data_IF_683912128196
#
_entry.id   IF_683912128196
#
_cell.length_a   1.000
_cell.length_b   1.000
_cell.length_c   1.000
_cell.angle_alpha   90.00
_cell.angle_beta   90.00
_cell.angle_gamma   90.00
#
_symmetry.space_group_name_H-M   'P 1'
#
loop_
_entity.id
_entity.type
_entity.pdbx_description
1 polymer ?
#
# COMPACT_ATOMS: atom_id res chain seq x y z
N UNK A 1 -8.02 15.76 -6.73
CA UNK A 1 -9.54 15.84 -6.12
C UNK A 1 -10.43 16.49 -6.82
N UNK A 2 -11.20 15.30 -7.30
CA UNK A 2 -12.54 16.08 -8.30
C UNK A 2 -13.70 16.05 -7.82
N UNK A 3 -14.66 17.04 -8.23
CA UNK A 3 -15.80 17.33 -7.46
C UNK A 3 -16.88 17.71 -9.14
N UNK A 4 -18.23 16.45 -9.25
CA UNK A 4 -18.99 16.96 -9.69
C UNK A 4 -20.16 16.91 -9.21
N UNK A 5 -20.94 18.13 -9.83
CA UNK A 5 -22.10 18.57 -9.05
C UNK A 5 -22.78 18.66 -10.15
N UNK A 6 -24.71 18.55 -9.81
CA UNK A 6 -25.43 18.06 -11.32
C UNK A 6 -26.70 18.66 -10.61
N UNK A 7 -27.35 19.55 -10.96
CA UNK A 7 -28.97 20.37 -10.97
C UNK A 7 -29.26 19.57 -11.53
N UNK A 8 -29.92 17.77 -10.98
CA UNK A 8 -30.78 16.91 -11.54
C UNK A 8 -31.85 17.39 -11.18
N UNK A 9 -32.80 16.96 -11.10
CA UNK A 9 -34.35 16.41 -10.70
C UNK A 9 -34.79 15.16 -10.16
N UNK A 10 -33.22 15.23 -9.13
CA UNK A 10 -34.12 14.15 -8.31
C UNK A 10 -34.78 14.05 -7.70
N UNK A 11 -36.02 13.09 -7.76
CA UNK A 11 -37.01 12.95 -6.60
C UNK A 11 -36.81 12.54 -5.46
N UNK A 12 -35.14 12.43 -5.19
CA UNK A 12 -34.88 12.02 -4.01
C UNK A 12 -34.59 12.99 -3.18
N UNK A 13 -34.73 13.01 -1.97
CA UNK A 13 -34.75 14.68 -0.89
C UNK A 13 -33.37 13.79 -0.18
N UNK A 14 -32.73 14.78 0.02
CA UNK A 14 -31.28 15.06 1.19
C UNK A 14 -31.24 13.64 2.42
N UNK A 15 -32.43 13.53 2.43
CA UNK A 15 -32.76 12.77 3.73
C UNK A 15 -32.22 11.22 3.44
N UNK A 16 -32.32 10.89 2.48
CA UNK A 16 -32.78 9.70 1.44
C UNK A 16 -31.07 9.15 0.66
N UNK A 17 -29.71 10.15 1.22
CA UNK A 17 -29.14 10.15 0.55
C UNK A 17 -27.79 10.21 1.51
N UNK A 18 -27.03 8.94 1.46
CA UNK A 18 -25.67 8.55 2.51
C UNK A 18 -24.36 8.92 1.93
N UNK A 19 -23.40 8.92 2.11
CA UNK A 19 -21.90 9.13 2.13
C UNK A 19 -21.36 7.65 0.66
N UNK A 20 -22.51 6.78 1.06
CA UNK A 20 -21.76 5.66 -0.18
C UNK A 20 -23.21 5.33 -1.02
N UNK A 21 -23.92 6.37 -1.44
CA UNK A 21 -25.05 6.37 -2.52
C UNK A 21 -24.57 6.44 -3.42
N UNK A 22 -25.11 5.53 -4.74
CA UNK A 22 -24.67 5.54 -5.89
C UNK A 22 -25.65 6.32 -6.71
N UNK A 23 -25.47 7.69 -7.46
CA UNK A 23 -26.43 8.78 -8.19
C UNK A 23 -26.33 8.35 -9.86
N UNK A 24 -27.21 8.12 -10.54
CA UNK A 24 -27.51 7.86 -11.76
C UNK A 24 -26.82 9.02 -12.82
N UNK A 25 -26.73 10.42 -11.83
CA UNK A 25 -26.41 11.61 -12.77
C UNK A 25 -25.02 11.73 -12.78
N UNK A 26 -24.55 11.19 -11.53
CA UNK A 26 -23.31 11.32 -11.24
C UNK A 26 -22.04 9.91 -12.09
N UNK A 27 -22.75 9.74 -13.19
CA UNK A 27 -21.70 8.29 -13.48
C UNK A 27 -20.88 8.06 -13.65
N UNK A 28 -19.94 9.45 -14.34
CA UNK A 28 -18.19 9.59 -14.18
C UNK A 28 -17.50 9.54 -12.58
N UNK A 29 -18.60 9.79 -11.82
CA UNK A 29 -17.70 10.03 -10.28
C UNK A 29 -17.76 8.78 -9.55
N UNK A 30 -19.41 7.88 -9.78
CA UNK A 30 -19.49 6.58 -9.33
C UNK A 30 -18.90 5.41 -9.86
N UNK A 31 -17.82 5.42 -11.06
CA UNK A 31 -16.33 4.59 -11.54
C UNK A 31 -15.18 4.96 -10.34
N UNK A 32 -15.17 6.32 -9.48
CA UNK A 32 -14.03 6.29 -8.66
C UNK A 32 -14.99 6.32 -7.41
N UNK A 33 -13.55 5.85 -6.07
CA UNK A 33 -13.63 5.64 -4.58
C UNK A 33 -14.17 7.46 -4.25
N UNK A 34 -14.87 7.73 -3.60
CA UNK A 34 -15.63 8.91 -3.10
C UNK A 34 -16.94 9.02 -2.17
N UNK A 35 -16.99 10.09 -1.56
CA UNK A 35 -18.18 10.16 -0.38
C UNK A 35 -19.36 11.06 -1.30
N UNK A 36 -20.20 10.69 -1.32
CA UNK A 36 -21.47 11.32 -1.91
C UNK A 36 -22.14 12.10 -1.11
N UNK A 37 -22.74 13.51 -1.11
CA UNK A 37 -23.57 14.33 -0.23
C UNK A 37 -24.53 15.30 -0.82
N UNK A 38 -25.39 15.70 -0.29
CA UNK A 38 -26.39 16.37 -0.46
C UNK A 38 -26.58 17.73 0.79
N UNK A 39 -26.91 18.36 -0.22
CA UNK A 39 -27.01 20.09 0.20
C UNK A 39 -28.61 20.32 0.03
N UNK A 40 -29.69 21.06 0.93
CA UNK A 40 -30.39 21.09 0.37
C UNK A 40 -30.89 22.74 -0.14
N UNK A 41 -30.91 22.98 -1.44
CA UNK A 41 -31.20 24.05 -1.42
C UNK A 41 -32.90 24.62 -2.07
N UNK A 42 -32.97 25.82 -2.06
CA UNK A 42 -34.49 26.78 -2.30
C UNK A 42 -35.14 26.02 -3.61
N UNK A 43 -36.04 25.97 -3.54
CA UNK A 43 -37.35 24.90 -4.48
C UNK A 43 -37.98 26.55 -5.27
N UNK A 44 -39.29 25.78 -5.80
CA UNK A 44 -40.19 26.95 -6.41
C UNK A 44 -40.20 27.51 -7.38
N UNK A 45 -41.35 28.85 -7.90
CA UNK A 45 -40.53 29.42 -9.31
C UNK A 45 -39.61 30.66 -9.04
N UNK A 46 -39.65 30.74 -7.54
CA UNK A 46 -38.55 31.41 -7.58
C UNK A 46 -37.40 31.63 -7.55
N UNK A 47 -36.95 29.86 -7.58
CA UNK A 47 -35.79 29.26 -7.93
C UNK A 47 -35.47 28.26 -8.82
N UNK A 48 -36.19 28.63 -10.16
CA UNK A 48 -36.50 28.33 -11.28
C UNK A 48 -37.13 26.58 -11.50
N UNK A 49 -37.58 26.33 -10.02
CA UNK A 49 -38.09 25.00 -9.52
C UNK A 49 -39.88 25.24 -9.74
N UNK A 50 -40.30 23.71 -10.90
CA UNK A 50 -41.63 24.01 -11.19
C UNK A 50 -42.46 23.67 -9.76
N UNK A 51 -41.82 23.14 -8.80
CA UNK A 51 -42.18 22.45 -7.10
C UNK A 51 -42.18 23.32 -6.24
N UNK A 52 -42.67 23.45 -5.36
CA UNK A 52 -42.42 24.44 -3.96
C UNK A 52 -41.48 23.79 -3.51
N UNK A 53 -41.45 22.36 -3.23
CA UNK A 53 -40.31 21.57 -2.67
C UNK A 53 -39.04 21.90 -2.56
N UNK A 54 -38.08 22.02 -1.93
CA UNK A 54 -36.83 21.96 -1.33
C UNK A 54 -36.09 21.08 -3.05
N UNK A 55 -34.98 22.29 -3.05
CA UNK A 55 -34.26 21.69 -4.25
C UNK A 55 -32.72 20.52 -3.84
N UNK A 56 -32.51 19.75 -4.47
CA UNK A 56 -31.47 19.51 -3.48
C UNK A 56 -30.39 19.37 -4.75
N UNK A 57 -29.01 19.90 -4.23
CA UNK A 57 -27.66 19.93 -4.70
C UNK A 57 -27.00 18.44 -4.34
N UNK A 58 -26.73 17.45 -5.34
CA UNK A 58 -26.36 16.69 -4.75
C UNK A 58 -24.52 16.62 -5.65
N UNK A 59 -23.75 16.48 -5.09
CA UNK A 59 -22.27 16.50 -5.64
C UNK A 59 -21.75 14.85 -4.85
N UNK A 60 -20.57 14.88 -5.53
CA UNK A 60 -19.94 13.48 -5.17
C UNK A 60 -18.55 14.02 -5.32
N UNK A 61 -17.60 14.09 -4.25
CA UNK A 61 -15.86 14.27 -3.81
C UNK A 61 -15.21 12.46 -4.27
N UNK A 62 -14.60 12.50 -5.26
CA UNK A 62 -13.77 11.36 -5.13
C UNK A 62 -12.09 11.70 -5.48
N UNK A 63 -11.81 10.27 -5.67
CA UNK A 63 -10.05 10.39 -5.79
C UNK A 63 -10.11 9.92 -7.48
N UNK A 64 -9.14 10.40 -7.72
CA UNK A 64 -8.76 10.32 -9.36
C UNK A 64 -7.41 9.44 -9.21
N UNK A 65 -6.85 8.33 -9.61
CA UNK A 65 -5.63 7.74 -9.50
C UNK A 65 -4.61 8.90 -10.48
N UNK A 66 -3.74 9.34 -9.83
CA UNK A 66 -2.56 10.25 -10.78
C UNK A 66 -1.92 9.90 -11.89
N UNK A 67 -1.39 8.07 -11.76
CA UNK A 67 -0.72 7.51 -12.48
C UNK A 67 -1.33 5.57 -12.47
N UNK A 68 -0.73 5.13 -13.33
CA UNK A 68 -1.63 3.56 -13.59
C UNK A 68 -0.41 3.12 -13.24
N UNK A 69 0.32 3.24 -12.08
CA UNK A 69 1.18 2.45 -11.01
C UNK A 69 0.65 1.88 -10.48
N UNK A 70 0.47 0.59 -9.76
CA UNK A 70 0.22 -0.06 -8.75
C UNK A 70 0.99 -0.04 -7.36
N UNK A 71 0.99 0.22 -6.46
CA UNK A 71 1.93 -0.23 -5.68
C UNK A 71 1.14 -0.88 -4.23
N UNK A 72 2.02 -2.24 -3.78
CA UNK A 72 2.39 -3.05 -2.86
C UNK A 72 2.66 -2.63 -1.57
N UNK A 73 2.22 -1.98 -0.82
CA UNK A 73 2.69 -2.06 0.79
C UNK A 73 2.41 -3.18 2.00
N UNK A 74 3.63 -3.62 2.28
CA UNK A 74 3.63 -4.93 2.75
C UNK A 74 4.61 -5.23 4.08
N UNK A 75 4.53 -6.01 4.84
CA UNK A 75 5.28 -6.61 6.03
C UNK A 75 5.37 -8.20 5.94
N UNK A 76 7.07 -7.93 6.12
CA UNK A 76 8.07 -9.53 6.47
C UNK A 76 7.69 -9.91 8.27
N UNK A 77 7.05 -10.70 8.37
CA UNK A 77 6.40 -11.26 9.47
C UNK A 77 8.11 -12.32 10.09
N UNK A 78 8.51 -12.35 8.95
CA UNK A 78 9.75 -13.53 9.09
C UNK A 78 10.59 -12.94 8.31
N UNK A 79 12.21 -13.20 8.78
CA UNK A 79 13.31 -13.42 7.67
C UNK A 79 13.90 -14.13 7.68
N UNK A 80 14.88 -14.52 6.93
CA UNK A 80 15.44 -16.14 6.74
C UNK A 80 16.94 -15.39 6.80
N UNK A 81 17.60 -15.77 7.75
CA UNK A 81 19.17 -15.34 8.22
C UNK A 81 20.18 -16.48 7.16
N UNK A 82 20.98 -15.82 6.32
CA UNK A 82 21.85 -16.27 5.68
C UNK A 82 23.17 -15.06 6.03
N UNK A 83 24.46 -16.42 6.11
CA UNK A 83 25.74 -15.11 5.88
C UNK A 83 26.46 -15.40 5.03
N UNK A 84 26.97 -14.92 4.62
CA UNK A 84 28.39 -14.56 3.20
C UNK A 84 29.99 -14.90 3.97
N UNK A 85 30.32 -15.63 4.36
CA UNK A 85 31.61 -16.22 5.11
C UNK A 85 32.79 -16.06 3.81
N UNK A 86 33.72 -15.53 4.07
CA UNK A 86 35.01 -16.24 3.62
C UNK A 86 35.93 -16.86 4.04
N UNK A 87 36.22 -18.01 3.72
CA UNK A 87 37.02 -19.65 4.40
C UNK A 87 38.08 -19.36 3.74
N UNK A 88 39.22 -19.07 4.82
CA UNK A 88 40.69 -19.12 4.01
C UNK A 88 41.49 -20.77 5.33
N UNK A 89 41.97 -21.49 4.23
CA UNK A 89 42.87 -22.09 4.52
C UNK A 89 44.31 -22.22 4.00
N UNK A 90 45.20 -22.26 5.04
CA UNK A 90 47.00 -21.84 4.79
C UNK A 90 47.22 -23.22 4.55
N UNK A 91 47.76 -23.97 3.44
CA UNK A 91 48.47 -25.25 4.06
C UNK A 91 50.10 -25.36 4.27
N UNK A 92 50.92 -24.75 5.45
CA UNK A 92 51.77 -24.42 5.43
C UNK A 92 52.99 -25.46 5.16
N UNK A 93 52.62 -26.59 4.40
CA UNK A 93 53.43 -27.60 4.32
C UNK A 93 54.04 -27.41 2.64
N UNK A 94 52.78 -26.63 2.03
CA UNK A 94 52.62 -26.14 0.49
C UNK A 94 52.49 -25.40 0.21
N UNK A 95 52.46 -24.25 1.02
CA UNK A 95 52.72 -23.15 0.95
C UNK A 95 51.75 -22.32 -0.14
N UNK A 96 50.06 -23.07 0.26
CA UNK A 96 49.04 -22.70 -0.74
C UNK A 96 47.96 -22.06 -0.06
N UNK A 97 47.55 -20.90 -0.37
CA UNK A 97 46.46 -20.90 0.09
C UNK A 97 44.93 -21.02 -0.52
N UNK A 98 44.28 -21.66 0.35
CA UNK A 98 42.96 -21.76 -0.87
C UNK A 98 41.67 -20.36 0.10
N UNK A 99 41.23 -19.76 -0.97
CA UNK A 99 39.67 -18.96 -0.35
C UNK A 99 38.40 -19.55 -0.97
N UNK A 100 37.79 -19.08 -0.40
CA UNK A 100 36.51 -19.98 -0.56
C UNK A 100 34.94 -19.01 0.03
N UNK A 101 34.30 -18.01 -0.85
CA UNK A 101 33.16 -17.65 -0.31
C UNK A 101 32.15 -18.74 -0.31
N UNK A 102 31.20 -18.83 0.63
CA UNK A 102 30.24 -19.82 1.29
C UNK A 102 29.10 -18.71 1.50
N UNK A 103 27.68 -19.00 1.42
CA UNK A 103 26.72 -18.46 1.99
C UNK A 103 25.89 -19.56 2.59
N UNK A 104 26.18 -19.29 4.23
CA UNK A 104 26.06 -20.44 5.22
C UNK A 104 24.58 -20.03 5.69
N UNK A 105 23.68 -20.89 6.17
CA UNK A 105 22.74 -20.99 7.04
C UNK A 105 22.03 -21.51 8.37
N UNK A 106 21.72 -20.52 9.22
CA UNK A 106 21.87 -21.59 10.47
C UNK A 106 21.43 -22.83 10.25
N UNK A 107 22.21 -23.77 11.34
CA UNK A 107 22.44 -25.62 11.02
C UNK A 107 21.74 -26.04 10.17
N UNK A 108 22.84 -25.47 9.23
CA UNK A 108 22.90 -26.25 7.54
C UNK A 108 24.23 -26.61 7.45
N UNK A 109 24.90 -27.96 7.49
CA UNK A 109 25.98 -27.81 7.22
C UNK A 109 26.58 -27.80 5.79
N UNK A 110 27.65 -26.84 5.85
CA UNK A 110 28.44 -26.49 4.30
C UNK A 110 29.63 -27.48 4.58
N UNK A 111 29.77 -28.03 3.43
CA UNK A 111 31.19 -28.99 3.45
C UNK A 111 32.12 -28.64 2.22
N UNK A 112 33.40 -28.37 3.13
CA UNK A 112 34.39 -27.71 2.00
C UNK A 112 35.38 -29.05 2.42
N UNK A 113 36.59 -29.30 0.80
CA UNK A 113 36.79 -29.87 1.38
C UNK A 113 37.00 -31.23 1.99
N UNK A 114 37.34 -31.55 3.14
CA UNK A 114 37.75 -32.30 4.25
C UNK A 114 37.12 -31.79 5.48
N UNK A 115 36.18 -30.37 5.23
CA UNK A 115 35.92 -30.08 6.36
C UNK A 115 34.52 -30.05 6.37
N UNK A 116 33.97 -30.10 7.52
CA UNK A 116 32.51 -29.21 7.43
C UNK A 116 32.36 -28.40 8.64
N UNK A 117 31.66 -27.56 8.32
CA UNK A 117 31.45 -26.03 9.00
C UNK A 117 30.19 -25.79 9.00
N UNK A 118 29.65 -25.78 9.99
CA UNK A 118 28.11 -25.52 10.91
C UNK A 118 28.20 -24.45 11.20
N UNK A 119 27.28 -23.28 10.62
CA UNK A 119 26.90 -21.97 11.44
C UNK A 119 25.99 -22.35 12.76
N UNK A 120 26.05 -22.73 14.05
CA UNK A 120 25.40 -22.86 14.86
C UNK A 120 24.00 -21.94 15.45
N UNK A 121 24.92 -20.66 16.03
CA UNK A 121 23.95 -20.30 16.12
C UNK A 121 24.23 -18.64 15.56
N UNK A 122 23.10 -17.69 15.42
CA UNK A 122 23.52 -16.19 15.11
C UNK A 122 22.80 -15.18 16.10
N UNK A 123 23.27 -14.54 16.64
CA UNK A 123 22.98 -13.47 17.64
C UNK A 123 22.89 -12.36 16.80
N UNK A 124 21.58 -12.12 16.01
CA UNK A 124 21.12 -10.37 15.08
C UNK A 124 21.00 -9.41 16.47
N UNK A 125 21.41 -8.37 16.75
CA UNK A 125 21.11 -7.53 17.30
C UNK A 125 19.85 -6.80 16.65
N UNK A 126 18.49 -6.10 17.70
CA UNK A 126 16.96 -5.34 17.12
C UNK A 126 17.31 -4.56 16.46
N UNK A 127 17.08 -4.92 14.73
CA UNK A 127 17.51 -3.81 13.85
C UNK A 127 16.01 -4.04 13.31
N UNK A 128 15.69 -2.52 13.90
CA UNK A 128 14.43 -2.00 13.27
C UNK A 128 14.20 -1.90 11.88
N UNK A 129 15.11 -2.00 11.03
CA UNK A 129 15.04 -2.13 9.51
C UNK A 129 13.86 -3.37 9.02
N UNK A 130 14.24 -4.36 9.86
CA UNK A 130 13.21 -5.85 9.48
C UNK A 130 12.24 -5.53 10.10
N UNK A 131 11.48 -4.98 11.08
CA UNK A 131 10.61 -4.68 11.19
C UNK A 131 9.51 -3.50 10.38
N UNK A 132 10.11 -2.90 9.47
CA UNK A 132 9.27 -1.68 8.93
C UNK A 132 8.05 -2.57 7.79
N UNK A 133 7.65 -1.83 7.17
CA UNK A 133 6.92 -1.80 5.91
C UNK A 133 7.31 -1.46 4.56
N UNK A 134 7.32 -2.07 3.62
CA UNK A 134 7.88 -2.15 2.90
C UNK A 134 6.87 -1.49 1.36
N UNK A 135 6.93 -1.04 0.32
CA UNK A 135 6.37 -0.69 -0.92
C UNK A 135 7.14 -1.07 -1.91
N UNK A 136 6.40 -1.98 -3.07
CA UNK A 136 6.93 -1.92 -3.92
C UNK A 136 5.90 -2.12 -5.09
N UNK A 137 6.80 -1.68 -6.49
CA UNK A 137 5.91 -1.30 -7.92
C UNK A 137 5.80 -2.44 -8.46
N UNK A 138 6.45 -4.11 -7.56
CA UNK A 138 6.45 -4.94 -8.73
C UNK A 138 8.42 -5.20 -9.07
N UNK A 139 8.84 -4.02 -9.43
CA UNK A 139 10.37 -4.35 -9.75
C UNK A 139 11.46 -3.69 -9.10
N UNK A 140 10.92 -2.30 -8.56
CA UNK A 140 11.55 -2.07 -6.97
C UNK A 140 11.13 -2.41 -6.00
N UNK A 141 12.14 -2.44 -4.57
CA UNK A 141 11.31 -2.17 -3.47
C UNK A 141 11.82 -0.79 -3.00
N UNK A 142 11.31 -0.17 -1.87
CA UNK A 142 11.64 0.51 -0.76
C UNK A 142 11.16 0.55 0.75
N UNK A 143 11.74 1.40 1.62
CA UNK A 143 11.48 1.16 3.17
C UNK A 143 9.83 2.41 2.80
N UNK A 144 8.74 1.52 3.38
CA UNK A 144 7.87 2.65 3.57
C UNK A 144 7.79 3.35 5.10
N UNK A 145 8.85 4.49 4.80
CA UNK A 145 8.96 5.10 5.95
C UNK A 145 7.73 6.25 6.48
N UNK A 146 7.13 6.07 7.28
CA UNK A 146 5.51 5.93 7.75
C UNK A 146 5.41 7.76 8.07
N UNK A 147 4.46 8.26 7.75
CA UNK A 147 3.70 9.29 7.44
C UNK A 147 1.94 9.56 7.05
N UNK A 148 1.78 8.39 5.89
CA UNK A 148 0.47 8.81 4.90
C UNK A 148 0.03 7.40 5.59
N UNK A 149 -1.13 7.70 6.14
CA UNK A 149 -2.31 7.09 5.98
C UNK A 149 -3.10 7.06 4.95
N UNK A 150 -3.54 6.40 4.10
CA UNK A 150 -4.34 6.61 2.77
C UNK A 150 -5.93 6.80 3.38
N UNK A 151 -6.18 7.91 3.38
CA UNK A 151 -7.49 8.49 3.32
C UNK A 151 -8.83 7.56 3.61
N UNK A 152 -8.57 6.46 2.97
CA UNK A 152 -9.99 5.17 2.31
C UNK A 152 -9.74 4.19 3.54
N UNK A 153 -8.24 3.96 4.34
CA UNK A 153 -8.66 2.93 5.31
C UNK A 153 -8.68 3.19 6.60
N UNK A 154 -9.75 3.98 6.49
CA UNK A 154 -10.72 3.97 8.11
C UNK A 154 -11.39 3.47 7.98
N UNK A 155 -11.80 2.24 8.48
CA UNK A 155 -13.44 1.94 8.76
C UNK A 155 -13.65 1.84 9.59
#
# INVERSE_FOLDING_TARGET
MAVVGLFGILQIKCSKINRTSIIPELQTANHYPGITRCVESCGGRGCDCFYPSSGCLVYRIYLLPMDENLYEIYRCIRWREAVLVYISMMDTYRNISKKTEAIMKPNIPYQWNNMTITLSELALPPTLLLADQFVSDGKNTARWIQEYTPYLCKS
#
